data_IF_985233667936
#
_entry.id   IF_985233667936
#
_cell.length_a   1.000
_cell.length_b   1.000
_cell.length_c   1.000
_cell.angle_alpha   90.00
_cell.angle_beta   90.00
_cell.angle_gamma   90.00
#
_symmetry.space_group_name_H-M   'P 1'
#
loop_
_entity.id
_entity.type
_entity.pdbx_description
1 polymer ?
#
# COMPACT_ATOMS: atom_id res chain seq x y z
N UNK A 1 14.27 -12.41 -13.88
CA UNK A 1 13.84 -12.70 -15.27
C UNK A 1 12.34 -11.75 -14.33
N UNK A 2 12.19 -10.79 -15.30
CA UNK A 2 11.17 -10.00 -14.98
C UNK A 2 9.78 -9.85 -15.69
N UNK A 3 8.89 -10.02 -15.27
CA UNK A 3 7.69 -10.44 -15.91
C UNK A 3 6.31 -9.07 -15.81
N UNK A 4 5.64 -8.58 -16.81
CA UNK A 4 5.29 -7.75 -17.00
C UNK A 4 3.59 -8.01 -17.18
N UNK A 5 2.58 -8.08 -16.21
CA UNK A 5 1.07 -8.23 -17.30
C UNK A 5 0.23 -7.51 -16.42
N UNK A 6 -0.75 -6.93 -17.58
CA UNK A 6 -1.64 -5.99 -16.99
C UNK A 6 -2.80 -6.32 -16.59
N UNK A 7 -3.32 -5.73 -15.66
CA UNK A 7 -4.93 -6.09 -14.99
C UNK A 7 -5.87 -4.99 -15.72
N UNK A 8 -6.85 -5.57 -16.14
CA UNK A 8 -8.14 -4.60 -16.18
C UNK A 8 -8.57 -3.86 -15.08
N UNK A 9 -9.24 -2.72 -14.75
CA UNK A 9 -9.82 -2.28 -13.50
C UNK A 9 -11.33 -3.06 -13.75
N UNK A 10 -11.74 -3.63 -12.86
CA UNK A 10 -13.25 -3.93 -12.54
C UNK A 10 -12.87 -5.61 -13.13
N UNK A 11 -11.92 -5.93 -13.62
CA UNK A 11 -11.78 -7.74 -13.39
C UNK A 11 -11.99 -8.23 -12.85
N UNK A 12 -12.67 -9.38 -12.63
CA UNK A 12 -12.70 -10.39 -11.70
C UNK A 12 -12.11 -11.71 -11.75
N UNK A 13 -11.15 -11.88 -12.68
CA UNK A 13 -10.35 -13.41 -12.55
C UNK A 13 -8.75 -12.76 -12.67
N UNK A 14 -8.37 -11.94 -11.82
CA UNK A 14 -6.99 -11.77 -11.99
C UNK A 14 -5.91 -12.86 -12.12
N UNK A 15 -6.91 -14.05 -11.88
CA UNK A 15 -5.81 -15.21 -11.81
C UNK A 15 -6.05 -16.19 -13.54
N UNK A 16 -5.63 -15.91 -14.16
CA UNK A 16 -5.17 -16.54 -15.37
C UNK A 16 -3.37 -16.72 -15.22
N UNK A 17 -2.53 -16.14 -14.36
CA UNK A 17 -1.41 -16.50 -13.85
C UNK A 17 -0.63 -17.44 -12.72
N UNK A 18 -2.20 -17.92 -11.88
CA UNK A 18 -1.44 -18.79 -10.77
C UNK A 18 -0.73 -19.73 -11.30
N UNK A 19 -1.10 -20.51 -12.52
CA UNK A 19 -0.27 -21.78 -13.23
C UNK A 19 1.08 -21.09 -13.83
N UNK A 20 1.40 -19.96 -13.77
CA UNK A 20 2.37 -19.25 -14.26
C UNK A 20 3.38 -18.82 -13.28
N UNK A 21 2.65 -18.13 -12.08
CA UNK A 21 3.56 -17.88 -10.92
C UNK A 21 3.79 -19.01 -10.22
N UNK A 22 3.05 -20.45 -10.70
CA UNK A 22 3.78 -21.46 -9.56
C UNK A 22 4.90 -21.71 -10.86
N UNK A 23 4.78 -21.79 -12.33
CA UNK A 23 5.86 -22.91 -13.45
C UNK A 23 6.92 -21.81 -13.20
N UNK A 24 6.95 -20.48 -13.43
CA UNK A 24 7.59 -19.51 -13.09
C UNK A 24 9.16 -19.68 -11.97
N UNK A 25 8.18 -20.00 -11.08
CA UNK A 25 8.64 -19.45 -9.22
C UNK A 25 8.79 -18.36 -8.96
N UNK A 26 7.94 -17.46 -9.08
CA UNK A 26 7.69 -15.94 -8.92
C UNK A 26 7.20 -16.50 -7.39
N UNK A 27 8.56 -15.73 -7.10
CA UNK A 27 8.76 -15.15 -5.43
C UNK A 27 7.91 -13.95 -4.80
N UNK A 28 8.13 -12.92 -5.92
CA UNK A 28 7.76 -11.36 -5.76
C UNK A 28 7.16 -11.28 -6.42
N UNK A 29 5.84 -9.96 -6.47
CA UNK A 29 4.94 -9.52 -7.18
C UNK A 29 4.86 -8.42 -6.62
N UNK A 30 5.26 -6.92 -7.69
CA UNK A 30 4.68 -5.44 -6.91
C UNK A 30 3.38 -5.19 -8.01
N UNK A 31 2.19 -4.84 -6.99
CA UNK A 31 1.21 -4.10 -8.13
C UNK A 31 0.93 -2.93 -7.53
N UNK A 32 0.59 -2.42 -9.14
CA UNK A 32 0.64 -1.08 -9.09
C UNK A 32 -0.72 -0.46 -9.09
N UNK A 33 -1.57 -0.70 -8.18
CA UNK A 33 -3.03 -0.40 -8.25
C UNK A 33 -3.35 -0.33 -7.28
N UNK A 34 -5.16 -0.29 -7.27
CA UNK A 34 -5.56 -0.51 -5.77
C UNK A 34 -6.15 -1.16 -5.29
N UNK A 35 -6.81 -0.52 -3.85
CA UNK A 35 -7.03 -1.88 -3.04
C UNK A 35 -8.03 -2.67 -3.26
N UNK A 36 -8.80 -2.71 -4.05
CA UNK A 36 -9.91 -4.06 -4.68
C UNK A 36 -9.15 -4.74 -5.11
N UNK A 37 -8.66 -4.55 -6.03
CA UNK A 37 -8.21 -5.94 -7.27
C UNK A 37 -7.12 -6.18 -6.12
N UNK A 38 -6.11 -5.39 -5.77
CA UNK A 38 -5.34 -6.26 -4.40
C UNK A 38 -5.80 -6.98 -3.57
N UNK A 39 -7.03 -6.82 -3.12
CA UNK A 39 -7.65 -7.85 -2.37
C UNK A 39 -8.06 -9.07 -3.11
N UNK A 40 -8.22 -9.24 -4.07
CA UNK A 40 -9.14 -10.28 -4.75
C UNK A 40 -7.72 -11.01 -5.14
N UNK A 41 -6.58 -10.70 -5.36
CA UNK A 41 -5.34 -11.19 -6.06
C UNK A 41 -5.03 -11.78 -4.97
N UNK A 42 -4.39 -11.49 -3.88
CA UNK A 42 -4.20 -11.88 -2.22
C UNK A 42 -5.24 -13.41 -1.77
N UNK A 43 -6.50 -12.92 -2.35
CA UNK A 43 -7.42 -13.99 -1.85
C UNK A 43 -7.01 -15.11 -3.00
N UNK A 44 -7.14 -14.99 -4.14
CA UNK A 44 -7.07 -16.19 -5.01
C UNK A 44 -5.35 -16.75 -5.04
N UNK A 45 -4.63 -15.90 -4.99
CA UNK A 45 -3.24 -16.36 -4.49
C UNK A 45 -2.99 -17.45 -3.59
N UNK A 46 -3.55 -17.08 -2.16
CA UNK A 46 -3.48 -17.66 -0.96
C UNK A 46 -4.23 -19.14 -0.92
N UNK A 47 -5.63 -18.51 -1.66
CA UNK A 47 -6.28 -20.22 -2.20
C UNK A 47 -5.72 -20.79 -3.29
N UNK A 48 -4.76 -20.46 -3.89
CA UNK A 48 -4.34 -21.43 -4.64
C UNK A 48 -2.96 -21.84 -4.16
N UNK A 49 -2.38 -21.51 -2.80
CA UNK A 49 -1.16 -22.16 -2.29
C UNK A 49 -0.38 -21.46 -2.49
N UNK A 50 -0.13 -20.12 -2.74
CA UNK A 50 1.10 -19.60 -3.30
C UNK A 50 1.44 -18.84 -2.01
N UNK A 51 2.64 -19.11 -1.63
CA UNK A 51 3.53 -18.36 -0.89
C UNK A 51 4.26 -16.68 -1.22
N UNK A 52 4.04 -16.48 -2.28
CA UNK A 52 4.79 -15.20 -3.11
C UNK A 52 4.41 -14.10 -2.21
N UNK A 53 5.39 -13.16 -1.88
CA UNK A 53 5.55 -12.12 -1.39
C UNK A 53 5.07 -11.14 -2.76
N UNK A 54 3.78 -10.53 -2.04
CA UNK A 54 3.35 -9.23 -2.72
C UNK A 54 3.71 -7.76 -2.21
N UNK A 55 3.65 -6.59 -2.61
CA UNK A 55 3.86 -5.44 -2.70
C UNK A 55 3.15 -4.16 -3.49
N UNK A 56 2.65 -3.17 -2.60
CA UNK A 56 1.91 -2.33 -4.00
C UNK A 56 2.00 -0.79 -3.04
N UNK A 57 1.73 -0.04 -4.07
CA UNK A 57 1.71 1.50 -3.41
C UNK A 57 1.08 1.91 -2.23
N UNK A 58 0.85 3.01 -1.43
CA UNK A 58 0.38 3.72 -0.47
C UNK A 58 -1.27 3.23 -0.84
N UNK A 59 -1.65 3.26 -1.75
CA UNK A 59 -3.32 3.40 -2.57
C UNK A 59 -3.80 1.92 -2.25
N UNK A 60 -2.79 0.72 -1.97
CA UNK A 60 -3.71 -0.84 -1.26
C UNK A 60 -4.00 -0.71 0.13
N UNK A 61 -2.94 0.25 1.06
CA UNK A 61 -3.11 0.11 2.09
C UNK A 61 -4.26 1.08 2.92
N UNK A 62 -5.77 0.42 2.46
CA UNK A 62 -6.48 0.81 2.89
C UNK A 62 -7.32 -0.18 4.11
N UNK A 63 -8.33 0.54 4.45
CA UNK A 63 -9.05 -0.33 5.66
C UNK A 63 -10.09 -1.29 5.34
N UNK A 64 -10.18 -1.10 3.91
CA UNK A 64 -11.12 -1.73 2.87
C UNK A 64 -10.87 -3.13 2.72
N UNK A 65 -9.10 -3.03 2.63
CA UNK A 65 -8.33 -4.15 1.86
C UNK A 65 -8.34 -5.27 2.65
N UNK A 66 -8.17 -5.17 4.11
CA UNK A 66 -8.83 -6.03 5.14
C UNK A 66 -9.74 -7.05 4.67
N UNK A 67 -11.21 -5.66 4.38
CA UNK A 67 -12.81 -6.53 4.23
C UNK A 67 -12.80 -7.37 3.46
N UNK A 68 -11.61 -7.12 2.35
CA UNK A 68 -11.41 -7.62 1.17
C UNK A 68 -10.67 -9.00 1.17
N UNK A 69 -9.54 -9.12 1.66
CA UNK A 69 -8.51 -9.78 1.48
C UNK A 69 -8.54 -10.72 3.17
N UNK A 70 -9.06 -9.95 4.00
CA UNK A 70 -8.80 -11.09 5.29
C UNK A 70 -7.49 -11.10 5.79
N UNK A 71 -7.19 -12.15 6.06
CA UNK A 71 -5.66 -13.72 6.36
C UNK A 71 -5.06 -13.01 4.60
N UNK A 72 -5.64 -13.02 4.01
CA UNK A 72 -4.73 -13.28 2.86
C UNK A 72 -3.92 -12.00 2.42
N UNK A 73 -4.50 -10.83 3.23
CA UNK A 73 -3.13 -9.40 3.35
C UNK A 73 -2.14 -9.77 4.48
N UNK A 74 -1.90 -11.02 4.97
CA UNK A 74 -0.92 -11.11 5.71
C UNK A 74 0.84 -10.83 5.10
N UNK A 75 1.22 -10.03 5.66
CA UNK A 75 2.86 -10.10 4.84
C UNK A 75 2.30 -9.06 3.72
N UNK A 76 1.51 -8.30 3.33
CA UNK A 76 1.87 -7.50 2.31
C UNK A 76 2.14 -6.51 2.47
N UNK A 77 3.86 -5.98 2.00
CA UNK A 77 4.28 -4.96 1.65
C UNK A 77 3.51 -3.58 1.34
N UNK A 78 3.81 -2.36 2.08
CA UNK A 78 3.37 -1.25 0.80
C UNK A 78 4.55 -0.35 0.90
N UNK A 79 4.78 0.36 0.36
CA UNK A 79 5.76 2.00 0.00
C UNK A 79 4.37 2.60 1.05
N UNK A 80 5.02 3.57 1.62
CA UNK A 80 4.10 4.59 2.50
C UNK A 80 5.70 5.56 2.98
N UNK A 81 5.43 7.00 2.92
CA UNK A 81 6.18 7.98 3.20
C UNK A 81 6.51 7.48 4.76
N UNK A 82 7.95 8.42 5.39
CA UNK A 82 8.00 8.06 6.46
C UNK A 82 6.63 8.62 7.56
N UNK A 83 6.63 7.92 8.65
CA UNK A 83 4.85 8.45 9.31
C UNK A 83 5.28 9.75 9.96
N UNK A 84 4.49 10.50 9.71
CA UNK A 84 4.99 11.96 10.13
C UNK A 84 5.77 12.13 11.81
N UNK A 85 4.99 11.36 12.86
CA UNK A 85 5.57 11.68 13.83
C UNK A 85 6.66 11.25 14.08
N UNK A 86 7.29 10.38 12.81
CA UNK A 86 8.65 9.60 13.28
C UNK A 86 9.63 10.65 12.98
N UNK A 87 9.42 11.92 12.43
CA UNK A 87 10.07 13.22 12.08
C UNK A 87 10.22 14.25 13.45
N UNK A 88 11.50 14.30 13.58
CA UNK A 88 11.63 14.94 14.97
C UNK A 88 11.15 16.90 14.88
N UNK A 89 11.21 16.72 13.56
CA UNK A 89 10.98 18.45 13.28
C UNK A 89 9.78 18.08 13.18
N UNK A 90 8.92 17.31 13.30
CA UNK A 90 6.76 17.61 13.76
C UNK A 90 6.97 17.38 15.10
N UNK A 91 7.61 17.41 15.87
CA UNK A 91 7.13 16.46 17.54
C UNK A 91 6.37 18.22 17.73
N UNK A 92 6.36 19.42 17.97
CA UNK A 92 5.28 20.30 17.99
C UNK A 92 3.86 20.09 17.31
N UNK A 93 3.90 19.87 16.05
CA UNK A 93 2.77 19.94 15.48
C UNK A 93 2.10 18.47 15.49
N UNK A 94 2.49 16.95 15.91
CA UNK A 94 2.54 15.88 16.47
C UNK A 94 1.46 15.91 18.26
N UNK A 95 2.32 17.05 19.07
CA UNK A 95 1.83 17.21 19.97
C UNK A 95 0.37 18.06 20.36
N UNK A 96 0.95 18.99 19.41
CA UNK A 96 -1.04 19.57 18.81
C UNK A 96 -2.12 18.81 18.23
N UNK A 97 -1.82 17.67 17.92
CA UNK A 97 -2.74 16.55 17.41
C UNK A 97 -3.48 16.03 18.30
N UNK A 98 -1.95 15.80 18.78
CA UNK A 98 -2.60 14.84 20.21
C UNK A 98 -3.24 15.24 21.32
N UNK A 99 -3.16 16.72 21.71
CA UNK A 99 -3.62 17.34 22.33
C UNK A 99 -5.45 17.64 22.19
N UNK A 100 -5.80 17.51 20.38
CA UNK A 100 -6.93 17.53 19.69
C UNK A 100 -7.47 16.15 20.10
N UNK A 101 -6.68 14.80 20.77
CA UNK A 101 -7.51 13.21 20.53
C UNK A 101 -7.33 12.94 19.54
N UNK A 102 -6.63 13.43 18.76
CA UNK A 102 -6.38 12.94 16.94
C UNK A 102 -5.17 12.19 16.61
N UNK A 103 -5.05 10.57 16.02
CA UNK A 103 -4.16 10.17 15.74
C UNK A 103 -3.26 10.48 14.30
N UNK A 104 -1.88 11.07 15.31
CA UNK A 104 -0.69 11.76 14.43
C UNK A 104 -0.77 11.08 13.27
N UNK A 105 -0.57 8.83 13.26
CA UNK A 105 -0.45 8.55 12.35
C UNK A 105 -0.96 8.10 11.35
N UNK A 106 -2.64 8.81 11.50
CA UNK A 106 -3.21 8.63 10.65
C UNK A 106 -3.20 9.51 8.47
N UNK A 107 -3.80 8.59 8.02
CA UNK A 107 -3.22 9.51 6.47
C UNK A 107 -3.24 10.63 6.45
N UNK A 108 -4.35 11.06 6.90
CA UNK A 108 -4.76 13.01 6.77
C UNK A 108 -3.63 13.54 6.86
N UNK A 109 -2.67 13.16 8.40
CA UNK A 109 -1.18 13.42 9.28
C UNK A 109 -0.33 13.89 7.73
N UNK A 110 -0.33 12.58 6.80
CA UNK A 110 0.71 12.50 5.50
C UNK A 110 0.15 13.96 4.37
N UNK A 111 -0.76 14.37 4.26
CA UNK A 111 -1.25 15.43 4.05
C UNK A 111 -0.86 16.94 4.77
N UNK A 112 -0.94 17.31 5.84
CA UNK A 112 -0.48 18.06 6.76
C UNK A 112 1.01 18.53 6.02
N UNK A 113 1.78 16.62 5.92
CA UNK A 113 3.47 16.80 5.59
C UNK A 113 3.74 17.52 4.31
N UNK A 114 2.78 17.19 3.39
CA UNK A 114 2.59 17.67 2.27
C UNK A 114 2.80 18.83 1.77
N UNK A 115 1.79 19.73 2.68
CA UNK A 115 1.41 21.14 2.76
C UNK A 115 2.20 21.91 3.29
N UNK A 116 3.16 21.65 4.80
CA UNK A 116 4.15 22.09 5.27
C UNK A 116 5.60 21.60 4.63
N UNK A 117 5.62 21.06 3.53
CA UNK A 117 6.72 20.60 2.71
C UNK A 117 6.49 21.48 1.86
N UNK A 118 5.26 21.58 1.13
CA UNK A 118 5.35 22.35 0.13
C UNK A 118 5.57 24.41 0.05
N UNK A 119 5.04 24.37 1.49
CA UNK A 119 5.01 25.99 2.47
C UNK A 119 6.92 26.31 2.54
N UNK A 120 7.84 25.06 3.18
CA UNK A 120 8.74 25.43 3.03
C UNK A 120 9.69 24.88 1.84
N UNK A 121 9.55 24.97 0.80
CA UNK A 121 10.32 25.09 -0.23
C UNK A 121 10.62 26.57 -0.77
N UNK A 122 11.86 26.91 -0.96
CA UNK A 122 12.18 28.57 -2.02
C UNK A 122 11.64 27.46 -3.20
N UNK A 123 11.12 28.48 -3.94
CA UNK A 123 10.91 28.38 -5.59
C UNK A 123 11.78 28.52 -5.96
N UNK A 124 12.92 27.38 -6.76
CA UNK A 124 14.07 27.76 -7.05
C UNK A 124 13.81 27.23 -8.50
N UNK A 125 13.53 27.86 -9.26
CA UNK A 125 13.68 28.41 -10.83
C UNK A 125 13.81 27.07 -11.70
#
# INVERSE_FOLDING_TARGET
MVFFDGITAGEKRFLHPGARLKKENIDFVYYGGYHPEMGQILRQARAAGLKTQFMGPEGVANVSLSNIAGESAEGLLVTKPKNYDQVPANKPIVDAIKAKKQDPSAPSCDHLRGAAVAAGRPESV
#
